data_IF_400300315157
#
_entry.id   IF_400300315157
#
_cell.length_a   1.000
_cell.length_b   1.000
_cell.length_c   1.000
_cell.angle_alpha   90.00
_cell.angle_beta   90.00
_cell.angle_gamma   90.00
#
_symmetry.space_group_name_H-M   'P 1'
#
loop_
_entity.id
_entity.type
_entity.pdbx_description
1 polymer ?
#
# COMPACT_ATOMS: atom_id res chain seq x y z
N UNK A 1 24.56 -13.02 25.90
CA UNK A 1 25.43 -12.51 25.47
C UNK A 1 24.58 -12.33 23.87
N UNK A 2 24.58 -11.00 23.30
CA UNK A 2 23.75 -10.85 22.33
C UNK A 2 24.47 -11.05 20.62
N UNK A 3 23.28 -11.95 20.25
CA UNK A 3 23.22 -12.34 18.37
C UNK A 3 23.69 -11.06 17.81
N UNK A 4 24.70 -11.20 16.74
CA UNK A 4 24.78 -10.65 15.46
C UNK A 4 24.49 -11.05 14.45
N UNK A 5 23.41 -10.50 13.46
CA UNK A 5 23.11 -10.90 11.80
C UNK A 5 23.29 -9.63 11.29
N UNK A 6 23.99 -10.14 10.20
CA UNK A 6 24.02 -9.28 9.05
C UNK A 6 23.41 -9.50 7.94
N UNK A 7 22.60 -8.24 7.53
CA UNK A 7 21.58 -8.49 6.48
C UNK A 7 22.22 -7.69 5.08
N UNK A 8 21.78 -8.54 4.32
CA UNK A 8 22.69 -7.87 2.86
C UNK A 8 21.09 -7.74 1.55
N UNK A 9 20.85 -6.83 1.33
CA UNK A 9 19.50 -7.29 0.00
C UNK A 9 20.32 -6.85 -1.11
N UNK A 10 19.94 -8.16 -2.13
CA UNK A 10 20.37 -8.25 -3.14
C UNK A 10 20.06 -8.37 -4.35
N UNK A 11 20.33 -8.03 -5.49
CA UNK A 11 19.13 -8.14 -6.96
C UNK A 11 19.67 -9.12 -8.19
N UNK A 12 18.85 -9.65 -8.60
CA UNK A 12 19.59 -10.40 -9.85
C UNK A 12 18.71 -9.25 -11.55
N UNK A 13 19.81 -9.12 -11.84
CA UNK A 13 19.19 -8.47 -13.35
C UNK A 13 18.51 -8.86 -14.15
N UNK A 14 17.53 -8.88 -14.81
CA UNK A 14 17.00 -8.92 -16.20
C UNK A 14 16.47 -8.04 -16.83
N UNK A 15 17.46 -7.14 -17.88
CA UNK A 15 17.01 -5.83 -18.41
C UNK A 15 15.92 -5.74 -19.36
N UNK A 16 15.16 -4.96 -19.65
CA UNK A 16 14.55 -3.95 -20.62
C UNK A 16 14.66 -2.78 -20.33
N UNK A 17 14.94 -1.95 -21.25
CA UNK A 17 14.88 0.22 -21.59
C UNK A 17 13.20 -0.18 -21.21
N UNK A 18 12.94 0.96 -21.19
CA UNK A 18 11.57 2.02 -21.37
C UNK A 18 12.07 3.37 -21.25
N UNK A 19 11.77 3.88 -22.49
CA UNK A 19 11.98 6.20 -22.15
C UNK A 19 10.75 5.90 -21.61
N UNK A 20 10.53 7.54 -21.19
CA UNK A 20 9.84 8.48 -20.14
C UNK A 20 9.53 9.22 -20.69
N UNK A 21 8.58 9.85 -21.48
CA UNK A 21 8.09 11.18 -21.78
C UNK A 21 7.79 11.93 -20.48
N UNK A 22 8.07 13.00 -20.52
CA UNK A 22 7.38 14.07 -19.23
C UNK A 22 6.60 14.73 -20.02
N UNK A 23 5.40 14.28 -19.81
CA UNK A 23 4.09 15.06 -19.69
C UNK A 23 3.64 16.80 -18.82
N UNK A 24 3.73 17.10 -19.36
CA UNK A 24 3.44 18.71 -18.27
C UNK A 24 2.39 18.64 -18.25
N UNK A 25 1.28 18.05 -16.90
CA UNK A 25 0.22 18.51 -16.39
C UNK A 25 -0.17 19.75 -16.52
N UNK A 26 -1.33 20.57 -16.99
CA UNK A 26 -1.91 22.05 -16.93
C UNK A 26 -2.94 21.93 -15.64
N UNK A 27 -2.72 22.75 -14.67
CA UNK A 27 -3.79 22.46 -13.70
C UNK A 27 -5.21 23.35 -13.80
N UNK A 28 -6.18 22.52 -13.85
CA UNK A 28 -7.31 22.13 -13.88
C UNK A 28 -8.13 22.65 -12.93
N UNK A 29 -9.70 23.11 -12.42
CA UNK A 29 -10.55 23.50 -11.66
C UNK A 29 -10.22 21.96 -10.44
N UNK A 30 -10.79 22.49 -9.32
CA UNK A 30 -10.72 20.86 -8.66
C UNK A 30 -11.06 19.90 -9.01
N UNK A 31 -9.61 18.70 -8.70
CA UNK A 31 -10.09 17.89 -9.08
C UNK A 31 -10.66 16.66 -8.60
N UNK A 32 -11.32 15.70 -8.83
CA UNK A 32 -11.92 14.53 -7.66
C UNK A 32 -11.01 14.06 -7.02
N UNK A 33 -10.72 13.61 -6.47
CA UNK A 33 -10.19 12.70 -5.17
C UNK A 33 -10.52 11.39 -4.49
N UNK A 34 -9.75 10.73 -4.85
CA UNK A 34 -10.01 9.33 -4.39
C UNK A 34 -9.33 9.22 -2.96
N UNK A 35 -10.08 8.83 -2.16
CA UNK A 35 -8.61 8.84 -0.69
C UNK A 35 -9.20 7.87 0.35
N UNK A 36 -8.15 7.05 1.00
CA UNK A 36 -8.17 6.16 1.90
C UNK A 36 -8.17 7.46 3.26
N UNK A 37 -9.51 6.61 4.19
CA UNK A 37 -9.05 7.66 5.29
C UNK A 37 -9.62 6.55 6.94
N UNK A 38 -8.94 6.83 7.95
CA UNK A 38 -7.84 7.94 7.93
C UNK A 38 -6.50 7.28 6.71
N UNK A 39 -5.83 8.24 6.34
CA UNK A 39 -4.48 8.13 5.82
C UNK A 39 -3.62 7.63 6.29
N UNK A 40 -3.64 7.80 7.70
CA UNK A 40 -2.34 6.71 8.83
C UNK A 40 -3.16 6.86 9.91
N UNK A 41 -2.70 5.16 9.76
CA UNK A 41 -3.43 4.50 10.96
C UNK A 41 -2.05 3.58 11.76
N UNK A 42 -2.01 4.20 13.31
CA UNK A 42 -1.50 2.90 13.90
C UNK A 42 -2.35 2.34 15.06
N UNK A 43 -1.79 0.96 15.09
CA UNK A 43 -2.50 -0.37 15.55
C UNK A 43 -1.75 -1.43 16.35
N UNK A 44 -2.39 -1.36 17.47
CA UNK A 44 -1.67 -2.58 18.28
C UNK A 44 -2.12 -3.95 18.13
N UNK A 45 -1.00 -4.69 17.79
CA UNK A 45 -0.75 -6.09 18.01
C UNK A 45 -1.03 -6.47 19.38
N UNK A 46 -2.12 -7.55 19.59
CA UNK A 46 -2.31 -8.28 20.77
C UNK A 46 -2.67 -9.46 20.55
N UNK A 47 -1.34 -10.31 20.87
CA UNK A 47 -1.94 -12.00 20.42
C UNK A 47 -2.54 -12.76 21.04
N UNK A 48 -3.50 -12.14 21.93
CA UNK A 48 -4.51 -13.13 22.50
C UNK A 48 -5.89 -12.64 22.24
N UNK A 49 -6.16 -11.30 21.55
CA UNK A 49 -6.83 -10.81 21.03
C UNK A 49 -7.28 -10.26 19.64
N UNK A 50 -8.12 -10.80 18.54
CA UNK A 50 -8.02 -10.46 17.12
C UNK A 50 -8.22 -8.83 16.86
N UNK A 51 -7.33 -8.24 16.38
CA UNK A 51 -7.18 -6.86 16.22
C UNK A 51 -7.46 -6.71 14.99
N UNK A 52 -8.68 -5.56 14.84
CA UNK A 52 -9.15 -5.32 13.67
C UNK A 52 -9.10 -3.70 13.34
N UNK A 53 -9.07 -3.26 11.98
CA UNK A 53 -9.77 -1.84 11.96
C UNK A 53 -10.31 -1.33 10.81
N UNK A 54 -10.55 -0.13 10.56
CA UNK A 54 -11.54 -0.28 9.17
C UNK A 54 -10.66 1.20 8.90
N UNK A 55 -11.00 1.05 7.63
CA UNK A 55 -10.58 2.17 6.58
C UNK A 55 -12.02 2.51 5.73
N UNK A 56 -12.09 3.76 5.46
CA UNK A 56 -13.21 4.46 4.60
C UNK A 56 -12.47 4.64 3.40
N UNK A 57 -12.94 4.28 2.12
CA UNK A 57 -12.83 5.06 0.72
C UNK A 57 -14.20 5.76 0.64
N UNK A 58 -13.15 7.75 -0.03
CA UNK A 58 -13.96 8.10 -0.23
C UNK A 58 -14.14 9.07 -1.08
N UNK A 59 -14.72 9.68 -1.61
CA UNK A 59 -14.35 10.61 -2.62
C UNK A 59 -15.07 12.15 -2.83
N UNK A 60 -14.09 13.00 -3.19
CA UNK A 60 -14.18 14.42 -2.73
C UNK A 60 -14.75 15.32 -4.34
N UNK A 61 -15.02 16.12 -4.36
CA UNK A 61 -15.06 17.00 -5.19
C UNK A 61 -15.87 16.35 -6.82
N UNK A 62 -16.55 14.96 -6.60
CA UNK A 62 -16.71 14.41 -7.50
C UNK A 62 -18.00 15.08 -8.58
N UNK A 63 -18.16 15.26 -9.83
CA UNK A 63 -18.84 15.94 -10.73
C UNK A 63 -19.41 14.77 -11.82
N UNK A 64 -20.63 14.75 -11.67
CA UNK A 64 -21.60 13.64 -12.43
C UNK A 64 -21.23 12.19 -12.47
N UNK A 65 -20.46 11.84 -11.17
CA UNK A 65 -20.04 10.29 -10.64
C UNK A 65 -21.73 9.61 -10.98
N UNK A 66 -21.54 8.43 -11.52
CA UNK A 66 -22.05 7.73 -12.05
C UNK A 66 -22.03 5.85 -11.72
N UNK A 67 -20.63 5.49 -11.77
CA UNK A 67 -20.03 4.35 -11.37
C UNK A 67 -19.11 4.66 -11.27
N UNK A 68 -18.51 3.99 -10.08
CA UNK A 68 -17.15 3.94 -9.53
C UNK A 68 -16.43 2.08 -9.22
N UNK A 69 -15.47 1.65 -9.43
CA UNK A 69 -14.79 0.60 -9.01
C UNK A 69 -13.24 1.26 -8.45
N UNK A 70 -13.28 0.55 -7.20
CA UNK A 70 -11.50 0.81 -6.64
C UNK A 70 -11.36 -0.76 -6.67
N UNK A 71 -9.71 -0.67 -6.66
CA UNK A 71 -9.32 -1.68 -6.10
C UNK A 71 -7.64 -0.89 -5.45
N UNK A 72 -8.07 -1.81 -4.51
CA UNK A 72 -7.08 -1.39 -2.85
C UNK A 72 -6.07 -2.82 -2.97
N UNK A 73 -4.60 -2.59 -2.95
CA UNK A 73 -3.27 -3.77 -2.61
C UNK A 73 -3.24 -2.87 -1.03
N UNK A 74 -2.70 -4.50 -0.48
CA UNK A 74 -2.45 -4.16 1.13
C UNK A 74 -1.92 -5.04 1.10
N UNK A 75 -0.34 -5.76 2.05
CA UNK A 75 0.55 -6.90 2.61
C UNK A 75 -0.61 -7.85 3.27
N UNK A 76 -0.54 -8.82 2.53
CA UNK A 76 -1.38 -9.98 3.01
C UNK A 76 -0.97 -10.76 3.84
N UNK A 77 0.88 -10.89 3.92
CA UNK A 77 1.45 -11.21 5.13
C UNK A 77 0.95 -10.89 6.41
N UNK A 78 0.84 -9.42 6.25
CA UNK A 78 0.34 -8.44 7.63
C UNK A 78 -1.22 -8.50 7.68
N UNK A 79 -2.33 -8.47 7.09
CA UNK A 79 -3.32 -7.77 6.77
C UNK A 79 -4.56 -9.38 6.21
N UNK A 80 -5.66 -9.25 6.59
CA UNK A 80 -6.27 -9.71 5.82
C UNK A 80 -7.90 -9.00 5.51
N UNK A 81 -8.44 -8.99 4.67
CA UNK A 81 -9.27 -7.89 4.11
C UNK A 81 -10.51 -8.72 4.60
N UNK A 82 -11.74 -8.79 5.53
CA UNK A 82 -12.55 -9.17 6.11
C UNK A 82 -13.97 -9.13 5.61
N UNK A 83 -14.15 -8.13 5.01
CA UNK A 83 -15.25 -7.39 5.33
C UNK A 83 -15.09 -6.02 4.10
N UNK A 84 -16.36 -5.83 3.14
CA UNK A 84 -16.47 -4.72 2.44
C UNK A 84 -18.05 -4.25 2.80
N UNK A 85 -18.37 -2.91 3.11
CA UNK A 85 -19.80 -2.61 3.13
C UNK A 85 -19.70 -1.29 2.24
N UNK A 86 -21.10 -1.05 2.04
CA UNK A 86 -21.43 0.40 1.30
C UNK A 86 -21.96 0.75 2.99
N UNK A 87 -21.31 1.97 3.43
CA UNK A 87 -22.28 2.86 4.68
C UNK A 87 -23.44 3.56 4.57
N UNK A 88 -23.70 4.22 5.84
CA UNK A 88 -25.25 4.84 5.74
C UNK A 88 -24.87 6.19 4.91
N UNK A 89 -23.46 6.57 5.14
CA UNK A 89 -23.27 7.77 4.37
C UNK A 89 -22.33 7.62 3.03
N UNK A 90 -23.32 6.75 2.35
CA UNK A 90 -22.56 6.47 1.12
C UNK A 90 -22.62 8.08 0.41
N UNK A 91 -22.06 8.14 -0.85
CA UNK A 91 -22.51 9.37 -1.74
C UNK A 91 -23.61 8.50 -2.76
N UNK A 92 -23.72 7.53 -2.80
CA UNK A 92 -24.97 6.74 -3.76
C UNK A 92 -26.18 6.69 -2.34
N UNK A 93 -25.98 7.20 -1.53
CA UNK A 93 -27.52 6.81 -0.60
C UNK A 93 -28.32 6.95 -0.64
N UNK A 94 -29.26 6.24 -0.59
CA UNK A 94 -30.72 6.36 -1.46
C UNK A 94 -30.85 6.29 -3.03
N UNK A 95 -30.00 6.35 -3.03
CA UNK A 95 -29.95 6.02 -4.58
C UNK A 95 -30.45 4.55 -5.09
N UNK A 96 -30.80 4.28 -6.25
CA UNK A 96 -31.27 3.16 -7.08
C UNK A 96 -29.74 2.71 -7.77
N UNK A 97 -28.76 1.77 -7.29
CA UNK A 97 -28.16 1.24 -8.07
C UNK A 97 -28.06 -0.23 -8.12
N UNK A 98 -26.70 -0.69 -9.24
CA UNK A 98 -26.72 -1.93 -8.68
C UNK A 98 -26.43 -2.98 -8.23
N UNK A 99 -26.15 -2.42 -6.71
CA UNK A 99 -25.85 -2.45 -5.43
C UNK A 99 -23.77 -3.18 -5.36
N UNK A 100 -23.56 -2.71 -4.21
CA UNK A 100 -22.09 -3.07 -3.87
C UNK A 100 -21.89 -4.59 -4.52
N UNK A 101 -20.86 -4.79 -5.43
CA UNK A 101 -20.01 -5.55 -5.61
C UNK A 101 -18.70 -5.57 -4.86
N UNK A 102 -18.25 -6.97 -4.78
CA UNK A 102 -17.12 -7.02 -3.95
C UNK A 102 -16.57 -8.23 -4.18
N UNK A 103 -15.05 -8.38 -4.16
CA UNK A 103 -13.98 -8.94 -4.71
C UNK A 103 -12.82 -9.29 -3.88
N UNK A 104 -12.37 -10.17 -2.79
CA UNK A 104 -11.42 -9.93 -1.98
C UNK A 104 -10.57 -10.94 -2.26
N UNK A 105 -9.22 -11.04 -1.96
CA UNK A 105 -8.07 -11.98 -2.78
C UNK A 105 -6.80 -11.54 -1.07
N UNK A 106 -6.96 -12.34 -0.37
CA UNK A 106 -5.93 -12.46 1.12
C UNK A 106 -4.87 -12.81 0.20
N UNK A 107 -4.45 -13.75 -0.76
CA UNK A 107 -3.20 -14.04 -1.34
C UNK A 107 -2.48 -13.38 -2.36
N UNK A 108 -3.09 -12.79 -2.66
CA UNK A 108 -2.34 -11.64 -3.44
C UNK A 108 -2.43 -10.17 -3.09
N UNK A 109 -3.14 -10.12 -1.83
CA UNK A 109 -3.12 -8.84 -1.08
C UNK A 109 -3.85 -7.71 -1.79
N UNK A 110 -5.54 -7.87 -2.33
CA UNK A 110 -6.24 -7.20 -3.05
C UNK A 110 -7.50 -7.25 -2.81
N UNK A 111 -8.12 -6.23 -2.47
CA UNK A 111 -9.66 -6.14 -2.37
C UNK A 111 -10.32 -4.88 -3.47
N UNK A 112 -11.44 -5.91 -3.97
CA UNK A 112 -11.66 -4.88 -5.17
C UNK A 112 -13.50 -4.21 -4.56
N UNK A 113 -14.09 -3.10 -5.02
CA UNK A 113 -15.35 -2.53 -4.72
C UNK A 113 -16.04 -1.90 -5.77
N UNK A 114 -17.08 -2.02 -6.62
CA UNK A 114 -17.54 -1.57 -7.28
C UNK A 114 -19.35 -1.23 -6.89
N UNK A 115 -19.78 -0.07 -7.21
CA UNK A 115 -21.27 0.19 -7.75
C UNK A 115 -21.55 1.37 -9.20
N UNK A 116 -22.70 1.52 -9.30
CA UNK A 116 -23.08 2.24 -10.05
C UNK A 116 -24.77 2.64 -10.40
N UNK A 117 -25.13 3.77 -10.79
CA UNK A 117 -26.59 3.99 -10.86
C UNK A 117 -27.37 3.21 -11.93
N UNK A 118 -28.34 2.60 -11.54
CA UNK A 118 -29.18 2.18 -12.61
C UNK A 118 -29.51 2.94 -13.63
N UNK A 119 -30.08 4.24 -13.89
CA UNK A 119 -30.41 4.72 -15.41
C UNK A 119 -30.40 6.01 -15.43
N UNK A 120 -31.07 7.32 -16.43
CA UNK A 120 -30.53 7.92 -16.65
C UNK A 120 -30.44 9.71 -16.39
N UNK A 121 -30.72 9.68 -14.59
CA UNK A 121 -30.31 10.79 -14.41
C UNK A 121 -29.78 11.95 -13.83
N UNK A 122 -28.54 11.34 -14.84
CA UNK A 122 -27.59 12.55 -14.71
C UNK A 122 -26.46 11.51 -13.53
N UNK A 123 -25.12 11.99 -12.76
CA UNK A 123 -24.71 11.38 -11.91
C UNK A 123 -24.40 12.30 -10.99
N UNK A 124 -24.09 11.85 -9.74
CA UNK A 124 -23.78 12.97 -8.58
C UNK A 124 -22.49 13.55 -8.38
N UNK A 125 -23.08 14.67 -8.05
CA UNK A 125 -22.02 15.66 -7.58
C UNK A 125 -21.89 15.87 -5.93
N UNK A 126 -20.11 15.89 -5.52
CA UNK A 126 -19.97 15.78 -3.96
C UNK A 126 -19.09 15.38 -4.02
N UNK A 127 -19.04 14.86 -2.35
CA UNK A 127 -18.16 14.63 -1.92
C UNK A 127 -19.08 13.47 -0.74
N UNK A 128 -18.34 12.41 -0.76
CA UNK A 128 -19.02 11.21 0.19
C UNK A 128 -17.89 10.03 0.29
N UNK A 129 -18.45 8.88 1.16
CA UNK A 129 -17.92 7.60 1.34
C UNK A 129 -18.38 6.80 0.20
N UNK A 130 -17.66 5.68 -0.64
CA UNK A 130 -18.20 4.72 -1.86
C UNK A 130 -17.72 3.29 -0.65
N UNK A 131 -17.18 3.04 0.29
CA UNK A 131 -17.51 1.79 0.70
C UNK A 131 -16.42 2.18 2.86
N UNK A 132 -16.80 1.00 3.32
CA UNK A 132 -15.61 1.10 4.70
C UNK A 132 -14.94 -0.37 4.28
N UNK A 133 -13.71 -0.58 4.52
CA UNK A 133 -13.46 -1.94 3.99
C UNK A 133 -12.77 -2.21 5.69
N UNK A 134 -12.82 -3.67 6.42
CA UNK A 134 -12.51 -3.55 7.45
C UNK A 134 -11.19 -4.96 7.12
N UNK A 135 -9.89 -4.92 8.17
CA UNK A 135 -8.59 -5.60 7.72
C UNK A 135 -8.70 -6.33 8.95
N UNK A 136 -8.58 -7.23 9.15
CA UNK A 136 -8.34 -7.91 10.44
C UNK A 136 -6.55 -8.38 10.25
N UNK A 137 -5.89 -8.09 11.49
CA UNK A 137 -4.34 -7.63 11.67
C UNK A 137 -3.96 -9.62 12.20
N UNK A 138 -2.89 -9.78 11.16
CA UNK A 138 -2.46 -11.48 11.49
C UNK A 138 -0.78 -11.39 11.99
N UNK A 139 -0.33 -10.17 12.06
CA UNK A 139 1.09 -9.93 12.84
C UNK A 139 1.71 -8.23 12.81
N UNK A 140 2.44 -8.01 13.36
CA UNK A 140 3.52 -6.56 13.60
C UNK A 140 4.06 -6.42 12.03
N UNK A 141 3.60 -4.97 11.95
CA UNK A 141 4.66 -4.58 10.70
C UNK A 141 4.10 -3.41 9.99
N UNK A 142 4.37 -2.90 8.59
CA UNK A 142 3.75 -1.77 8.00
C UNK A 142 3.02 -2.14 6.55
N UNK A 143 1.99 -1.65 6.11
CA UNK A 143 1.40 -1.72 4.50
C UNK A 143 0.80 -0.61 4.52
N UNK A 144 1.25 -0.32 3.16
CA UNK A 144 -0.04 1.20 2.49
C UNK A 144 -1.08 0.21 2.19
N UNK A 145 -2.06 0.55 2.32
CA UNK A 145 -3.49 0.49 1.38
C UNK A 145 -3.58 1.45 0.26
N UNK A 146 -3.17 1.16 -0.85
CA UNK A 146 -2.86 1.83 -2.08
C UNK A 146 -3.67 1.50 -3.18
N UNK A 147 -4.64 2.83 -3.84
CA UNK A 147 -5.25 2.26 -4.95
C UNK A 147 -3.92 1.66 -5.75
N UNK A 148 -4.52 0.88 -6.57
CA UNK A 148 -4.08 0.54 -7.75
C UNK A 148 -4.42 0.68 -9.45
N UNK A 149 -3.90 0.07 -10.72
CA UNK A 149 -4.26 0.33 -11.67
C UNK A 149 -5.06 1.25 -12.27
N UNK A 150 -4.61 3.08 -11.76
CA UNK A 150 -5.29 4.08 -11.55
C UNK A 150 -5.77 4.48 -13.66
N UNK A 151 -7.09 4.79 -13.60
CA UNK A 151 -8.21 4.85 -14.79
C UNK A 151 -8.27 3.55 -15.58
N UNK A 152 -7.92 2.40 -14.91
CA UNK A 152 -7.64 0.97 -16.26
C UNK A 152 -9.01 0.29 -15.84
N UNK A 153 -9.01 -0.52 -17.09
CA UNK A 153 -10.43 -1.63 -16.97
C UNK A 153 -9.68 -2.66 -16.22
N UNK A 154 -10.70 -2.71 -15.19
CA UNK A 154 -10.07 -3.67 -14.11
C UNK A 154 -9.35 -3.57 -12.88
N UNK A 155 -8.88 -2.01 -12.85
CA UNK A 155 -8.31 -0.79 -11.39
C UNK A 155 -8.97 -0.48 -11.13
N UNK A 156 -8.47 1.22 -10.63
CA UNK A 156 -9.81 2.12 -9.99
C UNK A 156 -9.73 2.45 -10.83
N UNK A 157 -11.24 3.28 -10.97
CA UNK A 157 -12.02 3.75 -12.51
C UNK A 157 -13.02 4.72 -11.86
N UNK A 158 -13.24 5.49 -12.33
CA UNK A 158 -14.90 6.15 -12.11
C UNK A 158 -15.61 6.49 -13.24
N UNK A 159 -16.98 6.81 -13.33
CA UNK A 159 -17.63 7.11 -14.70
C UNK A 159 -18.36 7.88 -14.40
N UNK A 160 -18.41 9.09 -15.44
CA UNK A 160 -19.85 9.95 -15.33
C UNK A 160 -20.92 9.28 -16.31
N UNK A 161 -21.69 9.82 -16.25
CA UNK A 161 -23.47 8.89 -16.50
C UNK A 161 -23.18 9.43 -17.82
N UNK A 162 -22.43 10.32 -19.03
CA UNK A 162 -22.28 10.40 -19.99
C UNK A 162 -21.00 9.93 -20.42
N UNK A 163 -20.13 9.07 -19.96
CA UNK A 163 -18.95 9.04 -20.43
C UNK A 163 -18.23 7.74 -20.23
N UNK A 164 -19.63 6.35 -20.60
CA UNK A 164 -18.59 5.28 -21.14
C UNK A 164 -18.14 5.80 -22.38
N UNK A 165 -16.90 4.85 -22.68
CA UNK A 165 -15.95 4.60 -22.48
C UNK A 165 -14.71 5.51 -21.55
N UNK A 166 -15.16 6.69 -21.47
CA UNK A 166 -14.30 7.38 -20.74
C UNK A 166 -13.73 7.44 -19.45
N UNK A 167 -12.80 7.40 -18.70
CA UNK A 167 -13.30 7.24 -17.34
C UNK A 167 -13.05 8.68 -16.70
N UNK A 168 -13.67 9.63 -15.82
CA UNK A 168 -13.19 10.75 -15.08
C UNK A 168 -11.95 10.56 -14.65
N UNK A 169 -10.97 11.63 -15.05
CA UNK A 169 -10.03 11.66 -14.05
C UNK A 169 -9.90 12.15 -12.84
N UNK A 170 -9.08 11.65 -11.89
CA UNK A 170 -9.18 11.74 -10.39
C UNK A 170 -7.56 11.70 -9.59
N UNK A 171 -7.31 11.89 -8.51
CA UNK A 171 -6.49 11.64 -8.14
C UNK A 171 -6.67 10.94 -6.76
N UNK A 172 -5.43 10.17 -6.42
CA UNK A 172 -5.79 9.05 -5.39
C UNK A 172 -4.92 9.57 -4.10
N UNK A 173 -5.18 9.59 -3.01
CA UNK A 173 -4.86 9.47 -1.82
C UNK A 173 -4.90 8.21 -0.80
N UNK A 174 -3.48 7.44 -1.23
CA UNK A 174 -3.20 6.19 -0.50
C UNK A 174 -3.27 6.45 1.27
N UNK A 175 -3.31 5.20 2.16
CA UNK A 175 -3.66 4.99 3.21
C UNK A 175 -2.36 4.11 3.88
N UNK A 176 -1.97 4.10 4.67
CA UNK A 176 -0.59 3.85 5.59
C UNK A 176 -1.08 3.01 6.86
N UNK A 177 -0.81 1.84 7.20
CA UNK A 177 -1.20 1.48 8.64
C UNK A 177 0.33 0.54 8.99
N UNK A 178 0.76 1.01 10.11
CA UNK A 178 1.50 0.63 11.16
C UNK A 178 0.75 -0.66 12.42
N UNK A 179 0.92 -1.82 12.04
CA UNK A 179 0.91 -2.81 12.81
C UNK A 179 2.07 -2.70 14.01
N UNK A 180 1.65 -2.27 15.54
CA UNK A 180 2.63 -2.69 16.39
C UNK A 180 3.06 -3.17 16.90
N UNK A 181 3.76 -4.07 17.31
CA UNK A 181 4.21 -5.15 18.06
C UNK A 181 5.36 -4.93 19.48
N UNK A 182 4.90 -5.69 20.25
CA UNK A 182 6.22 -5.76 21.95
C UNK A 182 7.65 -5.38 20.71
N UNK A 183 8.35 -4.06 21.81
CA UNK A 183 9.89 -4.05 20.84
C UNK A 183 9.69 -3.59 19.65
N UNK A 184 8.78 -3.75 18.49
CA UNK A 184 8.59 -3.46 17.00
C UNK A 184 8.92 -1.57 16.98
N UNK A 185 9.88 -1.11 16.72
CA UNK A 185 10.21 -0.10 16.17
C UNK A 185 10.07 0.66 14.38
N UNK A 186 9.73 1.70 14.28
CA UNK A 186 10.58 2.17 13.08
C UNK A 186 11.73 2.96 13.01
N UNK A 187 12.59 2.50 12.20
CA UNK A 187 14.20 3.02 11.63
C UNK A 187 14.01 3.79 10.82
N UNK A 188 14.09 4.94 10.39
CA UNK A 188 14.36 5.64 9.19
C UNK A 188 15.45 6.23 8.74
N UNK A 189 15.73 5.31 7.14
CA UNK A 189 16.96 5.87 7.21
C UNK A 189 17.18 6.74 5.13
N UNK A 190 17.58 7.98 5.33
CA UNK A 190 18.07 8.81 4.68
C UNK A 190 19.00 8.17 3.53
N UNK A 191 18.46 8.20 2.45
CA UNK A 191 19.60 7.92 1.30
C UNK A 191 19.00 9.08 -0.08
N UNK A 192 19.86 9.67 -0.40
CA UNK A 192 19.92 10.76 -1.67
C UNK A 192 20.52 9.52 -3.11
N UNK A 193 19.58 10.14 -4.00
CA UNK A 193 19.80 9.23 -5.29
C UNK A 193 19.58 10.55 -6.12
N UNK A 194 20.70 10.91 -7.45
CA UNK A 194 20.24 11.93 -7.90
C UNK A 194 19.68 13.18 -7.76
N UNK A 195 20.73 13.98 -6.14
CA UNK A 195 20.01 14.59 -5.69
C UNK A 195 18.70 14.62 -5.14
N UNK A 196 17.82 13.44 -5.38
CA UNK A 196 16.86 13.36 -4.32
C UNK A 196 16.50 12.54 -3.09
N UNK A 197 15.96 13.49 -1.76
CA UNK A 197 15.98 12.65 -0.43
C UNK A 197 14.86 10.99 -0.66
N UNK A 198 15.32 10.17 -0.61
CA UNK A 198 14.46 9.01 -0.37
C UNK A 198 14.42 8.52 1.14
N UNK A 199 13.49 8.20 1.64
CA UNK A 199 13.22 7.34 3.40
C UNK A 199 13.35 5.79 3.20
N UNK A 200 14.03 5.48 3.32
CA UNK A 200 13.82 3.82 3.62
C UNK A 200 13.54 3.39 5.37
N UNK A 201 12.48 2.84 5.07
CA UNK A 201 11.81 2.84 6.78
C UNK A 201 12.25 0.82 6.96
N UNK A 202 12.75 0.63 7.61
CA UNK A 202 13.00 -0.82 8.66
C UNK A 202 11.96 -0.48 9.91
N UNK A 203 10.83 -1.49 9.46
CA UNK A 203 9.93 -1.90 10.79
C UNK A 203 10.05 -3.47 11.75
N UNK A 204 10.92 -3.09 12.58
CA UNK A 204 12.02 -4.47 13.58
C UNK A 204 11.89 -4.15 15.05
N UNK A 205 11.30 -5.30 15.51
CA UNK A 205 12.07 -5.61 16.60
C UNK A 205 13.15 -5.90 17.61
N UNK A 206 14.15 -5.80 16.63
CA UNK A 206 15.75 -5.47 16.96
C UNK A 206 16.32 -4.23 16.59
N UNK A 207 17.54 -3.97 17.65
CA UNK A 207 18.28 -2.73 17.21
C UNK A 207 19.10 -2.74 15.92
N UNK A 208 18.78 -1.93 15.10
CA UNK A 208 19.86 -1.62 13.84
C UNK A 208 20.89 -0.58 14.42
N UNK A 209 21.98 -1.00 13.12
CA UNK A 209 23.16 -0.16 13.09
C UNK A 209 24.00 -0.34 11.92
N UNK A 210 25.02 0.68 11.27
CA UNK A 210 25.60 0.23 10.05
C UNK A 210 24.93 0.35 9.01
N UNK A 211 23.68 1.18 8.97
CA UNK A 211 22.90 1.57 7.66
C UNK A 211 24.28 2.12 6.22
N UNK A 212 23.99 1.14 5.27
CA UNK A 212 24.75 1.68 4.26
C UNK A 212 23.70 1.39 3.05
N UNK A 213 24.34 1.97 1.70
CA UNK A 213 23.51 2.09 0.84
C UNK A 213 24.61 2.11 -0.38
N UNK A 214 24.89 1.31 -1.44
CA UNK A 214 25.37 1.62 -2.50
C UNK A 214 24.51 1.44 -3.73
N UNK A 215 24.48 2.47 -4.15
CA UNK A 215 23.91 2.99 -5.52
C UNK A 215 24.47 2.65 -6.76
N UNK A 216 25.35 2.12 -6.95
CA UNK A 216 26.29 1.37 -8.31
C UNK A 216 25.26 -0.17 -8.01
N UNK A 217 25.27 -0.62 -6.84
CA UNK A 217 24.99 -1.93 -7.09
C UNK A 217 23.69 -2.43 -6.42
N UNK A 218 22.76 -1.13 -6.06
CA UNK A 218 21.30 -1.06 -5.44
C UNK A 218 21.20 -2.10 -4.18
N UNK A 219 22.20 -2.09 -3.17
CA UNK A 219 22.06 -2.88 -1.97
C UNK A 219 22.15 -1.87 -0.70
N UNK A 220 21.43 -2.16 0.04
CA UNK A 220 21.15 -1.96 1.24
C UNK A 220 21.48 -2.92 2.09
N UNK A 221 22.57 -2.36 3.14
CA UNK A 221 22.88 -3.46 4.29
C UNK A 221 23.19 -2.99 5.46
N UNK A 222 22.84 -3.34 6.96
CA UNK A 222 22.70 -3.13 8.37
C UNK A 222 22.54 -4.02 9.34
N UNK A 223 23.38 -3.95 9.96
CA UNK A 223 23.70 -5.26 11.12
C UNK A 223 22.41 -4.98 11.80
N UNK A 224 21.65 -6.32 12.47
CA UNK A 224 20.59 -6.31 12.90
C UNK A 224 21.07 -6.86 14.46
N UNK A 225 20.50 -6.14 15.71
CA UNK A 225 20.88 -7.22 17.18
C UNK A 225 19.47 -7.58 17.39
N UNK A 226 19.43 -8.77 18.36
CA UNK A 226 18.31 -8.85 19.19
C UNK A 226 18.53 -9.50 20.08
N UNK A 227 17.37 -9.77 21.48
CA UNK A 227 18.01 -10.73 22.35
C UNK A 227 18.22 -12.52 21.58
N UNK A 228 19.17 -12.68 22.71
CA UNK A 228 19.58 -14.04 22.54
C UNK A 228 18.55 -15.04 22.48
N UNK A 229 18.24 -15.92 21.70
CA UNK A 229 16.85 -17.17 21.44
C UNK A 229 15.86 -16.08 20.91
N UNK A 230 15.83 -15.23 20.76
CA UNK A 230 14.36 -14.76 20.22
C UNK A 230 14.55 -14.51 18.86
N UNK A 231 13.12 -14.77 18.14
CA UNK A 231 12.98 -14.64 16.78
C UNK A 231 12.63 -12.90 16.86
N UNK A 232 13.57 -12.86 15.52
CA UNK A 232 12.97 -11.52 15.09
C UNK A 232 12.36 -11.58 13.76
N UNK A 233 11.99 -10.72 13.50
CA UNK A 233 10.61 -9.85 12.71
C UNK A 233 11.27 -8.79 11.92
N UNK A 234 11.22 -8.33 10.70
CA UNK A 234 11.18 -7.19 10.27
C UNK A 234 10.34 -6.67 8.89
N UNK A 235 10.15 -5.50 8.97
CA UNK A 235 9.46 -5.30 7.61
C UNK A 235 10.68 -4.35 6.72
N UNK A 236 11.08 -4.00 5.63
CA UNK A 236 12.11 -3.01 4.70
C UNK A 236 10.59 -1.97 3.43
N UNK A 237 10.31 -1.02 4.04
CA UNK A 237 10.10 -0.02 2.79
C UNK A 237 10.85 0.36 2.52
N UNK A 238 10.69 0.23 0.56
CA UNK A 238 12.06 1.18 0.14
C UNK A 238 10.94 1.53 -1.22
N UNK A 239 11.26 3.21 -1.24
CA UNK A 239 10.61 3.51 -2.42
C UNK A 239 11.50 3.09 -4.11
N UNK A 240 10.24 3.66 -4.80
CA UNK A 240 10.51 2.61 -6.04
C UNK A 240 11.57 3.85 -6.82
N UNK A 241 11.39 5.11 -6.30
CA UNK A 241 12.74 6.10 -7.09
C UNK A 241 13.72 5.79 -6.19
N UNK A 242 13.92 5.16 -5.68
CA UNK A 242 15.35 4.88 -4.63
C UNK A 242 15.72 3.51 -5.48
N UNK A 243 14.75 2.44 -5.62
CA UNK A 243 15.27 1.33 -6.38
C UNK A 243 13.91 1.03 -7.03
N UNK A 244 14.33 0.76 -8.36
CA UNK A 244 13.31 0.56 -9.66
C UNK A 244 13.78 -1.05 -10.02
N UNK A 245 13.36 -2.05 -9.10
CA UNK A 245 14.03 -3.09 -9.59
C UNK A 245 12.54 -4.06 -9.66
N UNK A 246 12.72 -5.33 -10.33
CA UNK A 246 12.24 -6.32 -10.17
C UNK A 246 11.96 -7.42 -9.36
N UNK A 247 12.60 -7.56 -8.81
CA UNK A 247 13.51 -8.74 -7.81
C UNK A 247 13.93 -8.11 -6.29
N UNK A 248 13.81 -8.98 -5.61
CA UNK A 248 14.88 -8.44 -4.47
C UNK A 248 14.91 -10.07 -3.79
N UNK A 249 16.33 -10.01 -3.01
CA UNK A 249 16.95 -11.11 -2.65
C UNK A 249 17.52 -10.73 -1.38
N UNK A 250 17.03 -11.14 0.06
CA UNK A 250 17.12 -10.89 1.50
C UNK A 250 18.07 -12.18 1.82
N UNK A 251 19.90 -11.55 1.93
CA UNK A 251 20.42 -12.45 3.07
C UNK A 251 20.66 -12.14 4.31
N UNK A 252 20.71 -13.46 5.23
CA UNK A 252 21.39 -12.75 6.68
C UNK A 252 22.38 -13.77 6.47
N UNK A 253 23.48 -13.19 7.34
CA UNK A 253 24.72 -13.85 7.41
C UNK A 253 25.20 -14.67 6.48
N UNK A 254 25.01 -13.65 5.30
CA UNK A 254 25.66 -14.00 4.01
C UNK A 254 24.64 -15.41 3.24
N UNK A 255 23.78 -15.52 4.13
CA UNK A 255 22.70 -16.66 3.69
C UNK A 255 21.34 -16.60 2.97
N UNK A 256 20.80 -16.62 1.87
CA UNK A 256 19.81 -16.33 1.13
C UNK A 256 18.67 -16.86 2.19
N UNK A 257 17.89 -15.93 2.50
CA UNK A 257 16.66 -15.64 3.54
C UNK A 257 15.19 -15.86 2.43
N UNK A 258 14.20 -16.41 3.42
CA UNK A 258 13.06 -16.51 2.28
C UNK A 258 12.22 -15.19 2.88
N UNK A 259 11.69 -14.39 2.38
CA UNK A 259 11.03 -12.95 2.30
C UNK A 259 9.62 -13.20 1.46
N UNK A 260 8.90 -12.32 2.19
CA UNK A 260 7.17 -12.03 1.30
C UNK A 260 7.23 -10.96 0.61
N UNK A 261 7.49 -10.55 -0.80
CA UNK A 261 7.54 -8.94 -1.23
C UNK A 261 5.78 -8.37 -1.49
N UNK A 262 5.97 -7.70 -1.26
CA UNK A 262 4.21 -6.73 -2.02
C UNK A 262 5.22 -5.22 -2.22
N UNK A 263 4.19 -4.60 -3.03
CA UNK A 263 4.29 -3.46 -3.93
C UNK A 263 2.78 -2.73 -3.88
N UNK A 264 3.03 -1.57 -3.74
CA UNK A 264 1.88 -0.14 -4.59
C UNK A 264 2.09 0.32 -5.34
N UNK A 265 3.17 0.35 -6.12
CA UNK A 265 3.00 1.39 -7.65
C UNK A 265 4.29 2.40 -6.52
N UNK A 266 4.43 2.89 -5.69
CA UNK A 266 5.17 3.77 -5.02
C UNK A 266 6.43 3.43 -4.33
N UNK A 267 6.18 1.95 -3.55
CA UNK A 267 7.16 1.65 -3.10
C UNK A 267 6.89 -0.02 -2.59
N UNK A 268 8.31 -0.79 -2.37
CA UNK A 268 8.01 -2.31 -2.38
C UNK A 268 8.52 -2.22 -1.01
N UNK A 269 7.48 -3.30 -0.34
CA UNK A 269 7.90 -3.50 1.11
C UNK A 269 8.00 -5.11 1.81
N UNK A 270 9.15 -5.22 1.89
CA UNK A 270 10.27 -6.59 2.22
C UNK A 270 9.68 -7.38 3.54
N UNK A 271 9.58 -7.84 3.67
CA UNK A 271 9.14 -8.90 4.91
C UNK A 271 9.33 -10.34 5.04
N UNK A 272 10.20 -10.33 6.46
CA UNK A 272 11.44 -11.80 6.77
C UNK A 272 11.53 -11.85 8.16
N UNK A 273 11.74 -12.88 8.81
CA UNK A 273 11.99 -13.26 9.71
C UNK A 273 13.14 -14.00 10.29
N UNK A 274 14.24 -13.67 10.89
CA UNK A 274 15.27 -14.50 11.44
C UNK A 274 15.42 -15.34 12.94
N UNK A 275 16.48 -15.77 13.18
CA UNK A 275 16.84 -16.42 14.50
C UNK A 275 18.18 -16.03 15.28
#
# INVERSE_FOLDING_TARGET
>A
MNRRAFVTLLIIISGLLTVHSLTRTARSSGNTVLAVSPSQLSVDYLVDYPTSFTVNVSITDAVDLAFWHVKLVFNPSMLACSNVVEPPDSIFHTLDTIGLGVSIDNVAGCVGAYDGLWTTGGGVNGSGTLCRIRFDVKQPGISSIAFTDLGRYGGTIIYGSAQIPNPMPFDAANGYVQVNGNGFHPNTFQVIRGGVIYNVITFTNSTLSGFGYDQNSNIITYMQTGPSGSKGSCTVLIPNGLMNVSYFGVLIDSNATYFTVYADGASHFLLFTYD
#
